data_IF_131488862228
#
_entry.id   IF_131488862228
#
_cell.length_a   1.000
_cell.length_b   1.000
_cell.length_c   1.000
_cell.angle_alpha   90.00
_cell.angle_beta   90.00
_cell.angle_gamma   90.00
#
_symmetry.space_group_name_H-M   'P 1'
#
loop_
_entity.id
_entity.type
_entity.pdbx_description
1 polymer ?
#
# COMPACT_ATOMS: atom_id res chain seq x y z
N UNK A 1 1.12 -5.67 20.66
CA UNK A 1 0.71 -6.13 19.26
C UNK A 1 -0.08 -5.20 19.13
N UNK A 2 -1.75 -4.71 20.03
CA UNK A 2 -2.80 -4.00 19.47
C UNK A 2 -1.72 -2.26 18.93
N UNK A 3 -0.65 -1.63 19.60
CA UNK A 3 -0.21 -0.09 19.37
C UNK A 3 0.70 -0.48 17.85
N UNK A 4 1.19 -1.49 18.19
CA UNK A 4 2.01 -2.15 17.18
C UNK A 4 1.80 -2.62 15.62
N UNK A 5 0.82 -2.89 15.64
CA UNK A 5 0.12 -3.70 14.36
C UNK A 5 -1.08 -3.16 13.77
N UNK A 6 -2.07 -2.91 15.14
CA UNK A 6 -3.56 -2.58 14.63
C UNK A 6 -3.54 -0.91 14.58
N UNK A 7 -3.47 0.08 15.41
CA UNK A 7 -2.87 0.84 15.70
C UNK A 7 -2.23 1.46 14.64
N UNK A 8 -0.76 1.33 14.11
CA UNK A 8 -0.14 1.79 13.31
C UNK A 8 -0.47 1.01 11.86
N UNK A 9 -1.49 0.27 11.76
CA UNK A 9 -2.34 0.24 10.24
C UNK A 9 -3.01 0.98 9.90
N UNK A 10 -4.32 1.68 11.20
CA UNK A 10 -5.27 2.66 10.77
C UNK A 10 -5.00 3.93 11.11
N UNK A 11 -4.33 4.34 12.35
CA UNK A 11 -4.09 5.64 12.61
C UNK A 11 -4.09 6.96 10.92
N UNK A 12 -3.39 6.57 9.86
CA UNK A 12 -3.04 6.86 9.33
C UNK A 12 -4.04 7.14 8.04
N UNK A 13 -5.36 6.05 8.49
CA UNK A 13 -6.76 6.22 7.58
C UNK A 13 -8.01 6.39 8.73
N UNK A 14 -7.32 7.62 9.51
CA UNK A 14 -8.40 8.71 10.47
C UNK A 14 -9.47 9.13 9.69
N UNK A 15 -9.19 9.91 8.93
CA UNK A 15 -10.01 10.81 8.08
C UNK A 15 -10.86 9.40 7.66
N UNK A 16 -10.72 8.81 6.63
CA UNK A 16 -11.58 7.63 6.27
C UNK A 16 -12.50 6.53 7.21
N UNK A 17 -11.57 6.66 8.06
CA UNK A 17 -12.60 5.58 9.43
C UNK A 17 -13.45 6.60 10.59
N UNK A 18 -13.69 7.75 9.55
CA UNK A 18 -14.89 8.74 10.44
C UNK A 18 -15.84 8.29 9.50
N UNK A 19 -16.13 7.64 8.52
CA UNK A 19 -17.01 7.41 7.16
C UNK A 19 -16.73 6.13 6.75
N UNK A 20 -17.07 5.08 8.05
CA UNK A 20 -16.39 3.20 7.55
C UNK A 20 -17.10 2.14 6.47
N UNK A 21 -18.77 2.88 6.34
CA UNK A 21 -19.68 2.44 5.45
C UNK A 21 -19.25 2.87 4.24
N UNK A 22 -17.99 3.52 3.59
CA UNK A 22 -18.09 4.17 2.23
C UNK A 22 -16.97 2.80 1.40
N UNK A 23 -17.57 2.32 0.23
CA UNK A 23 -17.30 1.26 -0.51
C UNK A 23 -15.58 1.73 -1.07
N UNK A 24 -14.86 1.20 -0.48
CA UNK A 24 -13.81 1.88 -1.09
C UNK A 24 -12.77 0.34 -1.55
N UNK A 25 -11.88 0.47 -2.63
CA UNK A 25 -11.28 -0.13 -3.13
C UNK A 25 -9.70 -0.22 -2.52
N UNK A 26 -9.32 -1.46 -1.62
CA UNK A 26 -7.77 -1.42 -1.30
C UNK A 26 -6.59 -2.19 -2.19
N UNK A 27 -5.85 -2.05 -2.13
CA UNK A 27 -4.97 -3.11 -2.40
C UNK A 27 -3.79 -2.49 -1.21
N UNK A 28 -3.00 -4.39 -0.47
CA UNK A 28 -2.15 -4.40 0.31
C UNK A 28 -1.04 -4.72 -0.28
N UNK A 29 0.50 -4.43 -1.07
CA UNK A 29 0.82 -4.62 -1.53
C UNK A 29 2.23 -5.30 -0.71
N UNK A 30 2.82 -6.50 -0.82
CA UNK A 30 3.31 -7.31 -0.04
C UNK A 30 3.03 -7.98 1.25
N UNK A 31 1.37 -8.08 1.80
CA UNK A 31 0.74 -7.86 2.89
C UNK A 31 1.38 -8.80 3.76
N UNK A 32 2.20 -9.65 3.70
CA UNK A 32 3.30 -10.44 4.78
C UNK A 32 2.22 -11.22 5.66
N UNK A 33 1.72 -10.82 6.91
CA UNK A 33 1.11 -11.41 7.78
C UNK A 33 0.04 -10.60 7.55
N UNK A 34 -0.65 -10.04 6.94
CA UNK A 34 -2.16 -9.38 6.76
C UNK A 34 -2.10 -7.78 7.40
N UNK A 35 -1.20 -7.42 7.58
CA UNK A 35 -0.83 -5.82 8.15
C UNK A 35 -0.17 -4.94 7.20
N UNK A 36 -0.84 -3.62 6.39
CA UNK A 36 -2.22 -3.37 7.01
C UNK A 36 -3.53 -3.96 6.60
N UNK A 37 -3.91 -4.43 5.64
CA UNK A 37 -4.87 -4.83 4.94
C UNK A 37 -6.29 -5.35 5.99
N UNK A 38 -5.67 -7.14 6.29
CA UNK A 38 -6.43 -7.40 7.22
C UNK A 38 -7.30 -6.27 8.08
N UNK A 39 -6.23 -5.53 9.17
CA UNK A 39 -6.83 -4.02 9.83
C UNK A 39 -7.83 -3.46 9.12
N UNK A 40 -7.78 -3.30 8.37
CA UNK A 40 -8.48 -1.80 7.25
C UNK A 40 -9.70 -3.13 6.87
N UNK A 41 -9.74 -4.15 6.61
CA UNK A 41 -10.61 -5.31 6.38
C UNK A 41 -11.19 -5.34 7.41
N UNK A 42 -11.29 -5.07 8.19
CA UNK A 42 -12.21 -5.50 9.88
C UNK A 42 -12.69 -4.12 10.40
N UNK A 43 -11.98 -2.81 10.16
CA UNK A 43 -12.14 -1.50 10.84
C UNK A 43 -13.29 -0.72 9.91
N UNK A 44 -13.63 -1.47 8.22
CA UNK A 44 -14.22 -0.65 7.08
C UNK A 44 -15.33 -1.49 6.68
N UNK A 45 -15.96 -2.01 7.21
CA UNK A 45 -16.85 -3.23 6.47
C UNK A 45 -17.37 -3.08 5.65
N UNK A 46 -17.87 -2.07 4.83
CA UNK A 46 -17.76 -2.10 3.25
C UNK A 46 -17.04 -1.82 2.12
N UNK A 47 -15.20 -1.93 2.76
CA UNK A 47 -14.41 -1.70 1.54
C UNK A 47 -14.14 -3.27 0.74
N UNK A 48 -13.68 -3.13 0.28
CA UNK A 48 -12.71 -4.87 -0.49
C UNK A 48 -11.61 -4.49 -0.84
N UNK A 49 -10.79 -5.56 -0.16
CA UNK A 49 -9.69 -5.73 -0.10
C UNK A 49 -8.79 -6.61 -1.05
N UNK A 50 -7.98 -5.94 -2.01
CA UNK A 50 -6.40 -7.05 -2.10
C UNK A 50 -5.79 -7.40 -1.32
N UNK A 51 -5.16 -8.32 -0.82
CA UNK A 51 -3.84 -8.63 -0.22
C UNK A 51 -3.06 -9.15 -1.74
N UNK A 52 -1.79 -8.70 -2.02
CA UNK A 52 -0.71 -9.09 -2.59
C UNK A 52 0.22 -9.48 -1.89
N UNK A 53 0.94 -10.76 -2.10
CA UNK A 53 2.27 -11.32 -2.05
C UNK A 53 2.77 -11.91 -2.58
N UNK A 54 4.34 -11.75 -3.10
CA UNK A 54 4.34 -12.89 -4.10
C UNK A 54 4.66 -14.49 -3.44
N UNK A 55 4.87 -14.84 -2.15
CA UNK A 55 5.24 -15.49 -1.35
C UNK A 55 3.60 -16.71 -1.35
N UNK A 56 3.75 -17.77 -1.63
CA UNK A 56 2.48 -18.84 -1.68
C UNK A 56 2.21 -18.96 -0.08
N UNK A 57 3.39 -19.18 0.58
CA UNK A 57 3.40 -19.68 2.14
C UNK A 57 2.57 -18.53 2.99
N UNK A 58 2.85 -17.27 2.65
CA UNK A 58 2.10 -16.42 3.08
C UNK A 58 0.83 -15.73 2.81
N UNK A 59 0.67 -16.12 1.26
CA UNK A 59 -0.98 -15.91 0.82
C UNK A 59 -1.77 -17.46 0.96
N UNK A 60 -1.01 -17.95 1.43
CA UNK A 60 -2.23 -19.66 1.94
C UNK A 60 -2.59 -19.41 3.54
N UNK A 61 -1.79 -18.95 4.18
CA UNK A 61 -2.07 -18.36 6.03
C UNK A 61 -3.20 -17.05 5.31
N UNK A 62 -3.08 -16.04 4.59
CA UNK A 62 -3.96 -15.05 4.75
C UNK A 62 -5.56 -15.37 4.07
N UNK A 63 -5.43 -16.43 3.18
CA UNK A 63 -6.80 -17.28 2.61
C UNK A 63 -7.21 -17.89 3.71
N UNK A 64 -6.26 -18.53 4.81
CA UNK A 64 -7.21 -19.03 5.75
C UNK A 64 -7.43 -18.08 6.99
N UNK A 65 -6.46 -17.46 7.42
CA UNK A 65 -7.33 -16.16 8.28
C UNK A 65 -8.57 -15.43 7.96
N UNK A 66 -8.53 -14.71 6.25
CA UNK A 66 -9.60 -14.31 5.86
C UNK A 66 -10.62 -14.91 6.28
N UNK A 67 -11.16 -16.66 5.75
CA UNK A 67 -12.25 -17.22 6.01
C UNK A 67 -12.25 -17.47 7.40
N UNK A 68 -11.19 -17.61 8.27
CA UNK A 68 -11.97 -17.87 9.28
C UNK A 68 -12.50 -16.39 10.52
N UNK A 69 -12.08 -15.31 10.07
CA UNK A 69 -12.70 -14.13 10.37
C UNK A 69 -13.80 -13.87 9.43
N UNK A 70 -14.24 -14.84 8.48
CA UNK A 70 -15.33 -14.71 8.10
C UNK A 70 -15.73 -13.51 7.12
N UNK A 71 -14.50 -13.01 6.41
CA UNK A 71 -13.91 -11.85 5.78
C UNK A 71 -14.04 -12.57 4.38
N UNK A 72 -14.32 -13.52 4.04
CA UNK A 72 -13.42 -13.99 2.65
C UNK A 72 -14.83 -13.25 1.62
N UNK A 73 -15.54 -13.17 1.73
CA UNK A 73 -15.94 -12.40 0.68
C UNK A 73 -16.21 -11.08 0.07
N UNK A 74 -15.02 -10.31 0.87
CA UNK A 74 -14.56 -8.78 0.73
C UNK A 74 -12.54 -9.08 0.20
N UNK A 75 -12.42 -10.48 1.04
CA UNK A 75 -10.87 -9.97 0.79
C UNK A 75 -10.60 -10.98 -0.51
N UNK A 76 -9.84 -10.75 -1.68
CA UNK A 76 -9.04 -11.21 -3.04
C UNK A 76 -7.67 -11.57 -2.41
N UNK A 77 -7.08 -12.51 -2.29
CA UNK A 77 -5.53 -12.89 -2.08
C UNK A 77 -4.88 -13.17 -3.05
N UNK A 78 -3.89 -12.35 -3.67
CA UNK A 78 -3.09 -12.91 -4.43
C UNK A 78 -2.32 -12.90 -4.65
N UNK A 79 -1.53 -14.21 -4.98
CA UNK A 79 -0.23 -14.92 -4.88
C UNK A 79 0.73 -14.45 -6.42
N UNK A 80 1.38 -13.04 -6.28
CA UNK A 80 1.83 -12.57 -7.70
C UNK A 80 3.22 -11.73 -7.08
N UNK A 81 3.88 -11.48 -7.80
CA UNK A 81 4.68 -9.73 -8.08
C UNK A 81 4.04 -8.71 -7.95
N UNK A 82 4.04 -7.71 -7.12
CA UNK A 82 3.86 -6.13 -7.57
C UNK A 82 3.67 -6.20 -9.43
N UNK A 83 5.22 -6.20 -9.96
CA UNK A 83 5.54 -5.88 -11.17
C UNK A 83 5.13 -6.72 -11.93
N UNK A 84 4.07 -7.93 -11.70
CA UNK A 84 3.19 -8.60 -12.93
C UNK A 84 1.82 -7.97 -12.49
N UNK A 85 1.17 -7.87 -11.29
CA UNK A 85 0.26 -8.19 -10.94
C UNK A 85 -0.56 -6.03 -11.68
N UNK A 86 0.74 -4.98 -11.38
CA UNK A 86 0.40 -4.12 -12.20
C UNK A 86 0.02 -3.71 -13.44
N UNK A 87 0.37 -4.50 -14.29
CA UNK A 87 0.31 -4.78 -15.37
C UNK A 87 -1.29 -5.23 -16.14
N UNK A 88 -1.72 -6.12 -15.32
CA UNK A 88 -3.21 -6.91 -15.19
C UNK A 88 -3.88 -5.85 -15.62
N UNK A 89 -4.84 -5.45 -16.37
CA UNK A 89 -6.25 -4.56 -16.67
C UNK A 89 -6.99 -4.69 -15.44
N UNK A 90 -7.45 -5.97 -14.87
CA UNK A 90 -8.70 -5.80 -13.69
C UNK A 90 -8.25 -5.43 -12.38
N UNK A 91 -6.07 -4.97 -12.61
CA UNK A 91 -6.15 -4.68 -11.05
C UNK A 91 -5.48 -2.82 -11.26
N UNK A 92 -4.79 -2.84 -12.15
CA UNK A 92 -4.49 -1.75 -12.64
C UNK A 92 -5.59 -0.68 -13.04
N UNK A 93 -5.18 0.76 -12.53
CA UNK A 93 -6.15 1.97 -11.89
C UNK A 93 -7.73 1.73 -11.53
N UNK A 94 -7.31 0.44 -10.55
CA UNK A 94 -9.05 0.11 -10.34
C UNK A 94 -8.71 -0.12 -8.58
N UNK A 95 -7.66 1.10 -8.06
CA UNK A 95 -7.91 1.15 -6.75
C UNK A 95 -8.11 2.33 -6.02
N UNK A 96 -8.83 2.68 -4.83
CA UNK A 96 -8.86 4.21 -4.06
C UNK A 96 -7.74 4.43 -3.64
N UNK A 97 -7.58 2.91 -2.57
CA UNK A 97 -6.12 3.40 -2.14
C UNK A 97 -5.04 1.61 -2.37
N UNK A 98 -3.69 1.79 -2.50
CA UNK A 98 -2.86 1.77 -2.62
C UNK A 98 -1.84 1.67 -1.47
N UNK A 99 -1.63 0.24 -0.76
CA UNK A 99 -0.94 0.18 0.79
C UNK A 99 0.58 -0.52 0.56
N UNK A 100 1.40 0.25 1.12
CA UNK A 100 2.60 -0.87 1.35
C UNK A 100 3.25 -0.73 2.94
N UNK A 101 3.85 -1.91 3.10
CA UNK A 101 4.17 -1.23 4.88
C UNK A 101 5.53 -2.59 4.70
N UNK A 102 6.74 -1.49 5.44
CA UNK A 102 8.27 -2.71 5.41
C UNK A 102 8.69 -3.46 3.85
N UNK A 103 8.17 -3.09 2.72
CA UNK A 103 8.48 -3.86 1.30
C UNK A 103 9.74 -3.38 1.08
N UNK A 104 9.98 -1.74 1.04
CA UNK A 104 11.01 -1.63 0.48
C UNK A 104 11.06 0.34 0.20
N UNK A 105 12.54 0.81 -0.36
CA UNK A 105 12.50 2.21 0.01
C UNK A 105 11.44 3.36 -0.77
N UNK A 106 11.04 4.71 -0.04
CA UNK A 106 9.98 4.61 -1.11
C UNK A 106 9.46 4.65 -2.44
N UNK A 107 11.33 5.55 -2.78
CA UNK A 107 10.65 5.29 -4.84
C UNK A 107 10.45 4.36 -5.40
N UNK A 108 11.03 2.91 -4.47
CA UNK A 108 10.74 1.76 -5.42
C UNK A 108 9.03 1.24 -4.99
N UNK A 109 8.73 1.86 -4.06
CA UNK A 109 7.59 0.74 -3.18
C UNK A 109 6.50 2.21 -4.47
N UNK A 110 6.76 3.90 -4.55
CA UNK A 110 5.56 4.31 -5.18
C UNK A 110 5.77 3.71 -6.60
N UNK A 111 6.55 2.80 -7.34
CA UNK A 111 6.75 2.56 -8.52
C UNK A 111 5.51 1.05 -8.50
N UNK A 112 5.84 0.35 -7.17
CA UNK A 112 4.72 -0.68 -6.87
C UNK A 112 3.26 -0.17 -6.76
N UNK A 113 3.14 1.07 -5.80
CA UNK A 113 1.60 1.45 -5.52
C UNK A 113 0.61 2.23 -6.94
N UNK A 114 1.44 3.12 -7.77
CA UNK A 114 1.31 4.28 -8.26
C UNK A 114 0.47 3.31 -9.55
N UNK A 115 0.57 2.19 -10.12
CA UNK A 115 0.01 1.71 -11.54
C UNK A 115 -1.46 1.21 -10.76
N UNK A 116 -1.67 0.91 -9.53
CA UNK A 116 -3.00 0.35 -8.82
C UNK A 116 -4.07 1.59 -8.79
N UNK A 117 -3.58 2.78 -8.92
CA UNK A 117 -4.41 3.82 -8.07
C UNK A 117 -5.49 4.23 -9.60
N UNK A 118 -6.53 4.38 -9.18
CA UNK A 118 -7.42 4.76 -10.14
C UNK A 118 -7.54 6.71 -10.07
N UNK A 119 -7.78 7.36 -10.82
CA UNK A 119 -7.72 8.90 -10.85
C UNK A 119 -7.82 9.85 -9.89
N UNK A 120 -8.21 9.19 -8.71
CA UNK A 120 -8.44 9.50 -7.35
C UNK A 120 -8.23 9.31 -6.26
N UNK A 121 -7.33 8.17 -6.57
CA UNK A 121 -6.50 7.35 -5.70
C UNK A 121 -5.29 7.78 -4.59
N UNK A 122 -5.10 7.38 -3.72
CA UNK A 122 -4.20 7.06 -2.96
C UNK A 122 -3.26 6.32 -2.69
N UNK A 123 -2.08 6.01 -2.62
CA UNK A 123 -0.85 5.36 -1.90
C UNK A 123 -0.50 5.76 -0.81
N UNK A 124 -0.53 5.07 0.35
CA UNK A 124 -0.11 5.18 1.44
C UNK A 124 1.30 4.34 1.44
N UNK A 125 2.39 5.30 2.22
CA UNK A 125 3.95 4.36 1.99
C UNK A 125 3.79 4.51 3.70
N UNK A 126 4.08 3.06 4.31
CA UNK A 126 4.11 3.04 5.65
C UNK A 126 5.43 2.50 6.17
N UNK A 127 6.32 4.00 6.71
CA UNK A 127 7.29 4.29 7.47
C UNK A 127 7.73 4.27 8.48
N UNK A 128 9.14 3.76 9.23
CA UNK A 128 9.24 3.66 10.32
C UNK A 128 10.43 5.18 10.43
N UNK A 129 11.09 5.32 9.88
CA UNK A 129 12.15 6.30 9.35
C UNK A 129 12.11 7.03 8.55
N UNK A 130 11.66 8.67 8.15
CA UNK A 130 11.76 9.06 7.13
C UNK A 130 12.76 10.28 7.09
N UNK A 131 13.56 10.08 6.11
CA UNK A 131 14.66 11.78 5.86
C UNK A 131 14.56 12.45 4.77
N UNK A 132 14.99 13.74 4.60
CA UNK A 132 14.74 14.47 3.59
C UNK A 132 15.06 13.99 2.13
N UNK A 133 16.53 13.26 2.21
CA UNK A 133 17.19 12.01 0.70
C UNK A 133 15.85 11.40 0.79
N UNK A 134 15.66 10.73 1.30
CA UNK A 134 14.51 9.97 1.35
C UNK A 134 13.31 10.54 0.14
N UNK A 135 12.75 11.60 0.90
CA UNK A 135 11.75 12.58 0.29
C UNK A 135 12.34 13.10 -1.41
N UNK A 136 13.44 13.47 -1.60
CA UNK A 136 13.86 13.71 -2.30
C UNK A 136 13.83 12.23 -3.67
N UNK A 137 14.71 11.37 -3.03
CA UNK A 137 14.14 10.15 -4.08
C UNK A 137 13.22 9.94 -4.31
N UNK A 138 11.94 10.04 -3.61
CA UNK A 138 10.67 10.32 -3.83
C UNK A 138 9.94 10.29 -4.95
N UNK A 139 10.63 11.92 -4.41
CA UNK A 139 9.99 13.18 -5.72
C UNK A 139 9.86 12.74 -7.24
N UNK A 140 11.64 12.42 -6.88
CA UNK A 140 11.87 11.85 -8.55
C UNK A 140 11.22 11.10 -9.28
N UNK A 141 11.58 9.94 -8.69
CA UNK A 141 10.18 8.49 -9.01
C UNK A 141 9.11 8.93 -9.23
N UNK A 142 8.02 9.77 -8.23
CA UNK A 142 6.90 10.40 -8.61
C UNK A 142 6.32 10.91 -10.16
N UNK A 143 7.68 11.80 -10.68
CA UNK A 143 7.78 12.45 -11.45
C UNK A 143 7.88 12.00 -13.38
N UNK A 144 8.49 10.57 -12.40
CA UNK A 144 8.28 9.69 -13.87
C UNK A 144 7.23 8.68 -13.98
N UNK A 145 6.00 8.47 -12.84
CA UNK A 145 5.20 7.50 -12.94
C UNK A 145 4.03 8.36 -13.00
N UNK A 146 3.93 10.04 -12.94
CA UNK A 146 2.92 10.83 -13.30
C UNK A 146 1.88 10.79 -11.97
N UNK A 147 2.62 11.15 -11.07
CA UNK A 147 2.42 11.30 -9.47
C UNK A 147 3.06 12.42 -8.83
N UNK A 148 2.04 12.64 -7.54
CA UNK A 148 3.03 13.62 -6.69
C UNK A 148 2.89 13.24 -4.97
N UNK A 149 3.71 14.03 -4.64
CA UNK A 149 3.98 13.58 -3.22
C UNK A 149 2.46 14.47 -2.68
N UNK A 150 1.60 14.27 -2.18
CA UNK A 150 0.45 14.51 -1.44
C UNK A 150 0.86 15.78 0.16
N UNK A 151 1.06 14.35 1.02
CA UNK A 151 1.73 15.25 2.19
C UNK A 151 2.14 13.55 2.52
N UNK A 152 2.76 14.06 3.82
CA UNK A 152 3.71 13.03 5.19
C UNK A 152 3.54 13.19 6.48
N UNK A 153 2.57 12.20 6.88
CA UNK A 153 2.43 12.73 8.77
C UNK A 153 3.62 11.63 9.45
N UNK A 154 3.90 12.48 10.57
CA UNK A 154 4.54 12.12 11.40
C UNK A 154 3.58 11.31 12.88
N UNK A 155 3.70 10.42 13.16
CA UNK A 155 3.35 9.76 14.79
C UNK A 155 4.17 9.48 15.40
N UNK A 156 4.35 9.71 16.96
CA UNK A 156 4.47 9.09 17.98
C UNK A 156 3.87 8.29 18.61
N UNK A 157 5.11 6.96 18.32
CA UNK A 157 3.14 5.84 18.98
C UNK A 157 3.45 6.01 21.02
N UNK A 158 2.51 5.17 20.87
CA UNK A 158 2.67 5.58 22.56
C UNK A 158 3.18 4.44 23.31
N UNK A 159 3.69 4.67 24.47
CA UNK A 159 4.85 3.91 25.47
C UNK A 159 5.49 3.87 24.82
N UNK A 160 6.56 4.70 24.69
CA UNK A 160 8.00 5.25 23.47
C UNK A 160 8.22 3.92 22.69
N UNK A 161 7.04 3.49 21.46
CA UNK A 161 7.15 2.62 20.87
C UNK A 161 7.83 2.70 19.40
N UNK A 162 8.34 4.32 19.51
CA UNK A 162 8.92 5.14 17.97
C UNK A 162 8.07 5.76 17.50
N UNK A 163 8.73 5.99 16.30
CA UNK A 163 8.11 7.30 15.35
C UNK A 163 7.78 6.49 14.18
N UNK A 164 6.15 6.71 14.22
CA UNK A 164 5.68 6.29 12.42
C UNK A 164 5.91 7.29 11.93
N UNK A 165 6.14 7.12 10.24
CA UNK A 165 5.53 7.85 8.96
C UNK A 165 4.67 6.91 8.40
N UNK A 166 3.85 8.02 7.85
CA UNK A 166 3.08 8.09 6.44
C UNK A 166 2.72 8.90 5.46
N UNK A 167 3.74 8.38 4.07
CA UNK A 167 3.61 9.07 3.28
C UNK A 167 2.10 9.01 2.22
N UNK A 168 1.94 10.10 2.00
CA UNK A 168 0.89 10.10 0.83
C UNK A 168 0.84 10.28 -0.44
N UNK A 169 1.07 9.49 -1.70
CA UNK A 169 1.27 10.04 -2.89
C UNK A 169 -0.09 9.88 -3.68
N UNK A 170 -0.49 10.83 -4.60
CA UNK A 170 -1.45 10.56 -5.35
C UNK A 170 -1.06 10.93 -6.27
N UNK A 171 -1.58 10.04 -7.81
CA UNK A 171 -1.75 10.19 -9.52
C UNK A 171 -2.00 11.94 -9.57
N UNK A 172 -1.18 12.37 -10.56
CA UNK A 172 -1.84 13.85 -11.63
C UNK A 172 -1.82 13.49 -12.84
N UNK A 173 -2.42 11.96 -13.38
CA UNK A 173 -2.67 11.24 -14.64
C UNK A 173 -2.27 10.01 -14.88
N UNK A 174 -2.85 9.85 -15.78
CA UNK A 174 -2.19 8.10 -15.87
C UNK A 174 -0.62 7.49 -15.83
N UNK A 175 -0.43 6.86 -15.32
CA UNK A 175 0.34 5.84 -14.61
C UNK A 175 1.16 5.08 -16.22
N UNK A 176 2.62 6.00 -16.78
CA UNK A 176 2.68 5.24 -17.91
C UNK A 176 3.00 3.61 -18.14
N UNK A 177 2.65 3.20 -19.23
CA UNK A 177 2.19 1.72 -19.55
C UNK A 177 3.41 0.71 -18.82
N UNK A 178 4.72 1.54 -19.43
CA UNK A 178 5.58 0.75 -18.55
C UNK A 178 6.19 0.78 -17.14
N UNK A 179 5.74 1.10 -16.24
CA UNK A 179 5.57 0.69 -15.40
C UNK A 179 4.66 -0.05 -14.82
N UNK A 180 4.47 -0.99 -14.16
CA UNK A 180 5.86 -0.88 -12.98
C UNK A 180 6.99 -1.75 -13.86
N UNK A 181 8.56 -2.03 -14.02
CA UNK A 181 9.35 -2.36 -14.75
C UNK A 181 9.64 -3.77 -14.18
N UNK A 182 9.89 -4.58 -15.53
CA UNK A 182 9.93 -6.14 -15.24
C UNK A 182 10.39 -6.60 -13.27
N UNK A 183 10.40 -7.34 -12.98
CA UNK A 183 10.60 -8.07 -11.71
C UNK A 183 11.95 -8.27 -11.04
N UNK A 184 12.00 -7.42 -10.19
CA UNK A 184 13.46 -6.78 -9.15
C UNK A 184 13.93 -5.58 -10.23
N UNK A 185 13.70 -5.48 -11.25
CA UNK A 185 14.24 -3.99 -11.67
C UNK A 185 13.82 -2.78 -10.65
N UNK A 186 12.87 -2.73 -10.18
CA UNK A 186 12.76 -1.13 -9.17
C UNK A 186 13.81 -1.89 -8.41
N UNK A 187 13.47 -2.64 -7.61
CA UNK A 187 15.03 -2.86 -6.38
C UNK A 187 16.39 -2.25 -7.05
N UNK A 188 16.78 -3.01 -8.31
CA UNK A 188 18.19 -2.91 -8.94
C UNK A 188 18.53 -1.73 -9.28
N UNK A 189 17.76 -1.10 -9.56
CA UNK A 189 17.76 0.78 -9.96
C UNK A 189 16.25 1.47 -9.68
N UNK A 190 16.66 1.94 -8.84
CA UNK A 190 15.43 2.74 -8.24
C UNK A 190 15.21 4.01 -9.33
N UNK A 191 13.73 4.24 -9.93
CA UNK A 191 13.55 4.97 -10.81
C UNK A 191 14.30 6.65 -9.99
N UNK A 192 14.55 6.88 -8.73
CA UNK A 192 15.20 8.08 -8.06
C UNK A 192 16.43 8.27 -8.68
N UNK A 193 17.57 7.83 -9.11
CA UNK A 193 18.46 7.45 -9.92
C UNK A 193 18.68 8.14 -11.63
#
# INVERSE_FOLDING_TARGET
YWISQVFDSLWPLSKELQHPNLSYKYIDVGSGCGFPGLAVAIAMPNANITLLDSSNKKTTFLKEVSKEIGLKTRIEVITERAEVTGHHHSFRQNFDYAMARAVAPAAVVAEYLIPFLNSTGQGLIFKGKWTNQEQKELRKALIKLNAKLKESQKFDLPDNRGIRNVIRIESIGECPKKYPRTVGTPRKKPLSN
#
